data_IF_293629018738
#
_entry.id   IF_293629018738
#
_cell.length_a   1.000
_cell.length_b   1.000
_cell.length_c   1.000
_cell.angle_alpha   90.00
_cell.angle_beta   90.00
_cell.angle_gamma   90.00
#
_symmetry.space_group_name_H-M   'P 1'
#
loop_
_entity.id
_entity.type
_entity.pdbx_description
1 polymer ?
#
# COMPACT_ATOMS: atom_id res chain seq x y z
N UNK A 1 17.78 -16.58 35.80
CA UNK A 1 17.78 -17.94 34.96
C UNK A 1 16.94 -17.07 33.48
N UNK A 2 17.38 -17.35 32.42
CA UNK A 2 16.72 -16.77 31.41
C UNK A 2 16.98 -15.65 30.55
N UNK A 3 18.44 -15.76 30.11
CA UNK A 3 18.49 -14.78 28.51
C UNK A 3 17.70 -14.61 27.67
N UNK A 4 17.13 -13.89 27.66
CA UNK A 4 15.81 -13.28 26.05
C UNK A 4 16.46 -12.30 25.28
N UNK A 5 17.34 -12.01 25.07
CA UNK A 5 17.89 -10.70 24.20
C UNK A 5 19.00 -11.07 22.74
N UNK A 6 19.40 -12.06 23.12
CA UNK A 6 20.27 -12.70 21.71
C UNK A 6 19.16 -13.33 20.42
N UNK A 7 18.71 -13.22 19.99
CA UNK A 7 17.70 -14.17 19.47
C UNK A 7 17.29 -13.42 17.66
N UNK A 8 17.27 -11.68 17.33
CA UNK A 8 17.40 -11.44 16.42
C UNK A 8 18.45 -11.10 15.33
N UNK A 9 19.68 -11.52 16.02
CA UNK A 9 21.06 -10.85 15.19
C UNK A 9 21.29 -12.38 13.81
N UNK A 10 19.93 -13.56 14.29
CA UNK A 10 20.56 -14.11 13.13
C UNK A 10 19.30 -14.30 11.72
N UNK A 11 18.35 -13.49 12.08
CA UNK A 11 17.19 -13.41 11.19
C UNK A 11 17.72 -12.58 9.92
N UNK A 12 18.80 -13.31 9.02
CA UNK A 12 19.05 -12.56 7.67
C UNK A 12 18.47 -12.53 6.35
N UNK A 13 18.24 -11.79 5.32
CA UNK A 13 17.55 -11.81 4.44
C UNK A 13 17.86 -13.10 3.34
N UNK A 14 16.79 -13.71 3.02
CA UNK A 14 17.24 -15.10 2.21
C UNK A 14 18.07 -14.86 0.79
N UNK A 15 17.31 -14.07 0.59
CA UNK A 15 18.00 -12.84 -1.03
C UNK A 15 19.81 -12.43 -1.27
N UNK A 16 19.35 -11.26 -0.48
CA UNK A 16 20.61 -10.64 -0.04
C UNK A 16 21.44 -11.10 0.69
N UNK A 17 20.97 -11.94 2.39
CA UNK A 17 22.08 -12.29 3.13
C UNK A 17 22.35 -11.40 3.99
N UNK A 18 21.96 -10.07 3.78
CA UNK A 18 22.01 -9.38 5.21
C UNK A 18 21.30 -8.90 6.43
N UNK A 19 21.57 -8.61 7.26
CA UNK A 19 20.39 -8.10 8.54
C UNK A 19 19.92 -7.08 8.23
N UNK A 20 19.31 -6.83 9.46
CA UNK A 20 17.83 -5.39 9.21
C UNK A 20 18.95 -4.11 9.15
N UNK A 21 19.89 -4.41 10.49
CA UNK A 21 21.23 -3.41 10.42
C UNK A 21 22.10 -3.28 9.42
N UNK A 22 22.66 -4.14 8.76
CA UNK A 22 23.66 -4.04 7.61
C UNK A 22 22.65 -3.48 6.52
N UNK A 23 21.52 -3.70 6.51
CA UNK A 23 20.47 -3.28 5.15
C UNK A 23 19.43 -2.53 5.20
N UNK A 24 19.53 -1.51 6.14
CA UNK A 24 17.82 -0.54 6.94
C UNK A 24 17.02 0.17 5.69
N UNK A 25 17.87 0.45 4.71
CA UNK A 25 17.31 1.43 3.58
C UNK A 25 16.60 0.04 2.60
N UNK A 26 16.45 -1.49 2.96
CA UNK A 26 16.33 -2.04 2.26
C UNK A 26 14.11 -2.41 3.08
N UNK A 27 14.32 -2.05 4.10
CA UNK A 27 12.95 -1.99 5.19
C UNK A 27 12.87 -3.77 6.01
N UNK A 28 12.48 -3.58 7.23
CA UNK A 28 12.23 -4.28 8.12
C UNK A 28 11.88 -6.22 7.28
N UNK A 29 13.03 -7.08 8.23
CA UNK A 29 12.37 -8.40 7.81
C UNK A 29 11.09 -8.63 8.02
N UNK A 30 10.02 -9.62 6.91
CA UNK A 30 9.01 -9.91 7.25
C UNK A 30 9.49 -11.23 6.84
N UNK A 31 8.29 -12.24 6.82
CA UNK A 31 7.94 -13.26 6.51
C UNK A 31 6.42 -13.52 5.53
N UNK A 32 7.18 -13.76 4.10
CA UNK A 32 5.78 -13.48 2.95
C UNK A 32 5.07 -14.93 3.13
N UNK A 33 5.71 -16.07 3.56
CA UNK A 33 5.41 -17.37 3.25
C UNK A 33 5.70 -18.10 4.21
N UNK A 34 5.20 -19.73 4.78
CA UNK A 34 5.31 -20.69 5.83
C UNK A 34 6.52 -21.35 5.23
N UNK A 35 7.38 -20.91 4.55
CA UNK A 35 9.53 -21.61 5.03
C UNK A 35 9.38 -21.67 6.16
N UNK A 36 10.28 -22.64 6.48
CA UNK A 36 11.37 -22.73 7.71
C UNK A 36 12.67 -22.35 7.66
N UNK A 37 12.80 -22.15 9.09
CA UNK A 37 14.29 -21.30 9.34
C UNK A 37 14.47 -19.89 8.80
N UNK A 38 15.83 -19.70 8.04
CA UNK A 38 15.90 -18.35 7.99
C UNK A 38 15.39 -17.91 6.54
N UNK A 39 15.23 -18.95 5.41
CA UNK A 39 14.46 -19.09 4.54
C UNK A 39 13.20 -18.32 4.47
N UNK A 40 12.55 -18.00 5.66
CA UNK A 40 11.24 -17.28 5.48
C UNK A 40 11.37 -15.60 5.54
N UNK A 41 12.44 -15.12 5.97
CA UNK A 41 12.59 -13.79 5.91
C UNK A 41 12.90 -13.37 4.78
N UNK A 42 12.54 -12.23 4.56
CA UNK A 42 12.90 -11.54 3.14
C UNK A 42 12.88 -9.79 3.56
N UNK A 43 14.10 -8.90 3.16
CA UNK A 43 13.68 -7.24 2.74
C UNK A 43 12.14 -6.71 1.66
N UNK A 44 11.78 -5.79 2.03
CA UNK A 44 10.19 -5.84 1.56
C UNK A 44 10.91 -5.55 -0.17
N UNK A 45 11.95 -4.93 -0.27
CA UNK A 45 12.90 -4.48 -1.56
C UNK A 45 13.37 -5.51 -2.27
N UNK A 46 13.97 -6.62 -1.45
CA UNK A 46 14.34 -7.38 -2.30
C UNK A 46 13.38 -8.25 -2.90
N UNK A 47 12.39 -8.27 -2.19
CA UNK A 47 11.11 -9.09 -2.67
C UNK A 47 10.60 -8.76 -3.98
N UNK A 48 10.18 -7.24 -3.74
CA UNK A 48 10.24 -6.37 -4.96
C UNK A 48 11.04 -6.42 -6.30
N UNK A 49 12.49 -6.43 -6.22
CA UNK A 49 13.44 -6.50 -7.01
C UNK A 49 13.21 -7.96 -7.74
N UNK A 50 12.80 -8.83 -6.92
CA UNK A 50 13.03 -10.40 -7.33
C UNK A 50 11.56 -10.73 -7.96
N UNK A 51 10.43 -10.32 -7.60
CA UNK A 51 9.32 -9.49 -8.08
C UNK A 51 9.58 -9.58 -9.82
N UNK A 52 9.90 -8.62 -9.37
CA UNK A 52 10.32 -7.59 -11.00
C UNK A 52 11.33 -8.49 -11.62
N UNK A 53 12.13 -9.18 -11.06
CA UNK A 53 13.41 -9.79 -12.36
C UNK A 53 12.89 -11.28 -12.98
N UNK A 54 11.50 -11.86 -12.34
CA UNK A 54 10.91 -13.23 -12.47
C UNK A 54 10.45 -12.97 -13.68
N UNK A 55 10.66 -14.02 -14.64
CA UNK A 55 9.67 -14.09 -15.73
C UNK A 55 8.46 -14.57 -15.51
N UNK A 56 8.81 -15.34 -14.38
CA UNK A 56 7.00 -16.01 -14.22
C UNK A 56 6.16 -14.99 -13.38
N UNK A 57 4.61 -14.82 -14.02
CA UNK A 57 4.01 -14.21 -13.41
C UNK A 57 3.57 -14.74 -12.22
N UNK A 58 3.01 -16.69 -11.83
CA UNK A 58 3.19 -16.57 -10.79
C UNK A 58 3.91 -16.65 -9.53
N UNK A 59 5.19 -16.61 -9.82
CA UNK A 59 6.07 -15.86 -8.31
C UNK A 59 5.95 -14.69 -8.11
N UNK A 60 4.87 -13.87 -8.87
CA UNK A 60 4.46 -12.88 -7.78
C UNK A 60 3.44 -13.26 -6.43
N UNK A 61 2.76 -14.33 -6.33
CA UNK A 61 1.43 -15.04 -5.84
C UNK A 61 1.98 -15.86 -5.25
N UNK A 62 2.97 -16.62 -5.54
CA UNK A 62 3.59 -18.05 -4.76
C UNK A 62 4.83 -18.12 -4.97
N UNK A 63 5.04 -18.36 -3.58
CA UNK A 63 6.62 -18.67 -2.93
C UNK A 63 6.87 -20.17 -4.29
N UNK A 64 8.30 -20.13 -4.84
CA UNK A 64 8.88 -20.95 -5.14
C UNK A 64 9.76 -22.21 -4.69
N UNK A 65 9.89 -21.85 -3.74
CA UNK A 65 10.46 -22.70 -2.15
C UNK A 65 9.43 -23.63 -1.31
N UNK A 66 8.67 -23.02 -1.13
CA UNK A 66 7.02 -24.06 -0.20
C UNK A 66 6.10 -24.02 -1.39
N UNK A 67 5.69 -23.01 -2.39
CA UNK A 67 4.32 -23.31 -3.12
C UNK A 67 3.19 -22.52 -2.41
N UNK A 68 3.60 -22.00 -1.25
CA UNK A 68 2.95 -21.13 -0.61
C UNK A 68 2.12 -20.02 -1.11
N UNK A 69 0.68 -19.48 -1.09
CA UNK A 69 0.03 -18.30 -1.91
C UNK A 69 0.67 -17.44 -0.68
N UNK A 70 1.44 -16.48 -1.44
CA UNK A 70 1.22 -15.19 -0.49
C UNK A 70 0.12 -14.52 -0.23
N UNK A 71 0.29 -13.66 1.19
CA UNK A 71 -1.03 -13.26 1.07
C UNK A 71 -1.24 -11.89 0.70
N UNK A 72 -0.56 -11.91 -0.17
CA UNK A 72 -0.29 -9.93 -1.05
C UNK A 72 -1.67 -9.39 -1.05
N UNK A 73 -1.89 -8.93 0.60
CA UNK A 73 -2.45 -7.90 0.19
C UNK A 73 -1.96 -6.65 -0.48
N UNK A 74 -3.17 -6.20 -1.54
CA UNK A 74 -2.87 -5.94 -2.67
C UNK A 74 -2.40 -3.98 -2.54
N UNK A 75 -1.41 -4.08 -1.94
CA UNK A 75 -0.73 -2.55 -1.61
C UNK A 75 -0.45 -1.53 -2.65
N UNK A 76 -0.73 -1.84 -3.98
CA UNK A 76 -0.86 -0.94 -5.02
C UNK A 76 -0.94 0.13 -5.15
N UNK A 77 -2.27 0.51 -4.25
CA UNK A 77 -2.92 1.67 -3.82
C UNK A 77 -1.87 2.32 -2.99
N UNK A 78 -1.21 1.79 -1.84
CA UNK A 78 -0.02 2.46 -0.89
C UNK A 78 0.81 3.11 -1.78
N UNK A 79 1.27 2.15 -2.35
CA UNK A 79 2.60 3.37 -3.16
C UNK A 79 1.58 4.26 -4.03
N UNK A 80 0.69 4.14 -4.69
CA UNK A 80 0.05 5.76 -5.43
C UNK A 80 -0.18 6.70 -4.89
N UNK A 81 -0.86 6.35 -3.78
CA UNK A 81 -1.36 7.25 -2.44
C UNK A 81 0.25 8.11 -1.66
N UNK A 82 1.08 7.42 -2.05
CA UNK A 82 2.53 7.66 -1.13
C UNK A 82 3.32 9.09 -2.61
N UNK A 83 3.03 8.94 -3.42
CA UNK A 83 3.08 9.48 -4.04
C UNK A 83 2.91 11.40 -4.43
N UNK A 84 3.76 11.90 -3.85
CA UNK A 84 3.05 14.06 -3.80
C UNK A 84 2.67 14.32 -4.85
N UNK A 85 2.76 14.30 -6.07
CA UNK A 85 1.56 14.52 -7.01
C UNK A 85 0.43 13.74 -7.14
N UNK A 86 -0.52 13.04 -6.66
CA UNK A 86 -1.70 11.80 -6.55
C UNK A 86 -2.30 12.63 -5.25
N UNK A 87 -1.70 12.51 -3.87
CA UNK A 87 -2.47 13.70 -3.11
C UNK A 87 -3.01 15.00 -4.09
N UNK A 88 -2.06 15.61 -4.51
CA UNK A 88 -2.29 17.19 -4.80
C UNK A 88 -3.38 17.11 -5.53
N UNK A 89 -3.42 15.87 -6.97
CA UNK A 89 -3.78 16.26 -7.81
C UNK A 89 -5.64 15.50 -6.80
N UNK A 90 -5.85 14.49 -6.42
CA UNK A 90 -6.83 14.17 -5.50
C UNK A 90 -7.85 15.28 -4.56
N UNK A 91 -6.55 16.09 -3.94
CA UNK A 91 -7.52 17.70 -2.86
C UNK A 91 -8.04 18.24 -4.07
N UNK A 92 -7.00 18.58 -5.42
CA UNK A 92 -7.87 19.41 -6.03
C UNK A 92 -9.23 19.36 -6.53
N UNK A 93 -9.31 17.87 -6.92
CA UNK A 93 -9.96 17.06 -7.53
C UNK A 93 -11.78 17.23 -6.90
N UNK A 94 -10.66 16.71 -5.88
CA UNK A 94 -12.59 16.98 -4.45
C UNK A 94 -12.76 18.26 -3.90
N UNK A 95 -12.27 19.42 -3.97
CA UNK A 95 -12.50 20.78 -3.95
C UNK A 95 -13.02 21.54 -5.83
N UNK A 96 -13.03 20.59 -6.47
CA UNK A 96 -13.17 21.46 -7.61
C UNK A 96 -14.55 21.08 -7.87
N UNK A 97 -15.00 19.69 -7.69
CA UNK A 97 -16.29 18.69 -7.70
C UNK A 97 -16.79 19.77 -6.48
N UNK A 98 -16.83 19.76 -5.45
CA UNK A 98 -17.47 20.42 -4.14
C UNK A 98 -17.82 21.77 -4.96
N UNK A 99 -16.96 22.80 -4.92
CA UNK A 99 -17.52 23.81 -5.58
C UNK A 99 -18.58 23.94 -7.15
N UNK A 100 -18.34 22.83 -8.00
CA UNK A 100 -19.28 22.48 -9.02
C UNK A 100 -21.19 22.07 -8.81
N UNK A 101 -20.86 20.88 -7.81
CA UNK A 101 -21.65 20.58 -6.83
C UNK A 101 -22.65 21.62 -6.43
N UNK A 102 -21.94 22.51 -5.43
CA UNK A 102 -22.37 24.05 -4.75
C UNK A 102 -23.44 24.65 -5.97
N UNK A 103 -22.63 24.88 -7.15
CA UNK A 103 -22.53 26.03 -8.22
C UNK A 103 -24.25 24.96 -8.97
N UNK A 104 -24.59 23.46 -8.91
CA UNK A 104 -25.37 22.93 -9.74
C UNK A 104 -26.28 23.13 -8.94
N UNK A 105 -25.74 22.72 -7.82
CA UNK A 105 -27.40 22.49 -6.32
C UNK A 105 -27.61 24.09 -6.57
N UNK A 106 -27.75 25.61 -6.67
CA UNK A 106 -27.84 26.86 -6.20
C UNK A 106 -28.49 27.12 -7.96
N UNK A 107 -28.32 26.50 -8.44
CA UNK A 107 -28.28 26.52 -10.45
C UNK A 107 -29.83 26.21 -9.74
N UNK A 108 -30.14 24.81 -9.49
CA UNK A 108 -30.96 23.81 -9.48
C UNK A 108 -32.05 24.26 -9.00
N UNK A 109 -31.54 24.95 -7.59
CA UNK A 109 -32.65 25.61 -6.96
C UNK A 109 -33.07 27.24 -7.10
N UNK A 110 -32.08 27.72 -8.16
CA UNK A 110 -33.04 28.96 -8.50
C UNK A 110 -33.51 28.70 -9.83
N UNK A 111 -33.37 27.27 -10.82
CA UNK A 111 -34.36 26.96 -11.97
C UNK A 111 -35.59 26.37 -11.31
N UNK A 112 -35.58 25.49 -10.15
CA UNK A 112 -36.32 24.73 -9.80
C UNK A 112 -37.67 25.34 -9.08
N UNK A 113 -37.10 26.57 -8.16
CA UNK A 113 -37.55 27.27 -7.26
C UNK A 113 -38.85 27.98 -8.10
N UNK A 114 -39.65 27.76 -8.83
CA UNK A 114 -40.93 28.78 -9.52
C UNK A 114 -42.16 28.06 -8.71
N UNK A 115 -42.28 27.93 -7.41
CA UNK A 115 -43.36 27.43 -6.61
C UNK A 115 -42.93 27.74 -5.07
N UNK A 116 -43.34 29.00 -5.04
CA UNK A 116 -43.14 29.51 -3.56
C UNK A 116 -43.20 31.09 -3.57
N UNK A 117 -43.66 31.52 -4.16
CA UNK A 117 -44.02 32.79 -3.78
C UNK A 117 -46.19 33.06 -3.29
N UNK A 118 -45.73 32.91 -2.07
CA UNK A 118 -46.94 32.42 -1.66
C UNK A 118 -46.93 32.65 0.03
N UNK A 119 -47.34 33.77 0.56
CA UNK A 119 -47.17 34.27 1.79
C UNK A 119 -46.13 33.82 3.01
N UNK A 120 -45.59 34.86 3.62
CA UNK A 120 -46.27 35.17 4.35
C UNK A 120 -45.14 36.52 5.07
N UNK A 121 -45.97 38.04 5.15
CA UNK A 121 -45.71 38.92 6.04
C UNK A 121 -45.04 39.54 4.83
#
# INVERSE_FOLDING_TARGET
GGEREEEDDERVCRICQCSEEEAPELGKLFSPCHCRGTMRYIHPKCLETWRRMSANASSNFKCDQCSYFYRVHHTGFANLVRRPGVVELLSVGVFALGVLVTGLVVKWAQIGWPLEAGEHA
#
